data_IF_294404093020
#
_entry.id   IF_294404093020
#
_cell.length_a   1.000
_cell.length_b   1.000
_cell.length_c   1.000
_cell.angle_alpha   90.00
_cell.angle_beta   90.00
_cell.angle_gamma   90.00
#
_symmetry.space_group_name_H-M   'P 1'
#
loop_
_entity.id
_entity.type
_entity.pdbx_description
1 polymer ?
#
# COMPACT_ATOMS: atom_id res chain seq x y z
N UNK A 1 0.69 -10.43 -10.26
CA UNK A 1 0.51 -9.27 -9.46
C UNK A 1 -0.85 -9.39 -8.70
N UNK A 2 -0.51 -10.19 -7.24
CA UNK A 2 -1.56 -10.48 -6.45
C UNK A 2 -2.19 -9.40 -5.45
N UNK A 3 -2.85 -9.51 -4.60
CA UNK A 3 -3.11 -9.21 -3.07
C UNK A 3 -2.34 -9.53 -2.18
N UNK A 4 -1.83 -8.06 -1.28
CA UNK A 4 -0.64 -8.19 -0.21
C UNK A 4 0.78 -8.30 -0.85
N UNK A 5 0.68 -8.52 -2.59
CA UNK A 5 2.39 -8.39 -2.48
C UNK A 5 2.92 -6.85 -2.62
N UNK A 6 3.97 -6.51 -2.34
CA UNK A 6 4.43 -5.56 -1.98
C UNK A 6 5.57 -4.97 -3.77
N UNK A 7 5.22 -4.33 -4.11
CA UNK A 7 6.02 -3.98 -5.52
C UNK A 7 6.59 -2.56 -4.99
N UNK A 8 7.25 -2.40 -6.16
CA UNK A 8 7.96 -0.82 -6.38
C UNK A 8 7.28 -0.28 -7.85
N UNK A 9 6.17 1.41 -7.92
CA UNK A 9 5.85 1.57 -8.85
C UNK A 9 6.50 2.67 -8.93
N UNK A 10 6.23 3.76 -9.95
CA UNK A 10 6.05 4.80 -10.04
C UNK A 10 5.00 5.68 -10.46
N UNK A 11 5.09 6.23 -9.67
CA UNK A 11 3.93 7.88 -8.69
C UNK A 11 3.79 8.62 -9.15
N UNK A 12 4.79 8.86 -10.18
CA UNK A 12 4.62 10.33 -10.89
C UNK A 12 3.78 10.17 -12.08
N UNK A 13 3.14 11.40 -12.37
CA UNK A 13 3.00 12.64 -12.06
C UNK A 13 2.52 12.62 -11.23
N UNK A 14 2.18 13.04 -9.51
CA UNK A 14 1.36 13.51 -9.12
C UNK A 14 1.11 15.51 -8.50
N UNK A 15 0.28 15.28 -7.89
CA UNK A 15 -0.20 16.77 -7.63
C UNK A 15 -0.35 16.85 -5.74
N UNK A 16 -0.12 18.29 -5.76
CA UNK A 16 -0.01 18.51 -4.38
C UNK A 16 0.47 17.91 -3.08
N UNK A 17 -0.18 17.10 -2.15
CA UNK A 17 0.38 16.62 -1.24
C UNK A 17 -0.06 15.08 -1.58
N UNK A 18 -0.02 14.39 -2.59
CA UNK A 18 0.14 13.39 -2.65
C UNK A 18 1.54 12.70 -2.50
N UNK A 19 1.66 11.47 -2.40
CA UNK A 19 3.19 10.63 -2.34
C UNK A 19 3.32 10.38 -3.63
N UNK A 20 4.45 11.01 -4.10
CA UNK A 20 5.53 10.77 -5.32
C UNK A 20 6.55 10.41 -5.69
N UNK A 21 7.06 9.84 -6.85
CA UNK A 21 8.09 9.75 -7.33
C UNK A 21 8.57 7.78 -7.21
N UNK A 22 9.21 7.09 -7.28
CA UNK A 22 9.45 5.78 -7.01
C UNK A 22 9.29 5.31 -5.98
N UNK A 23 8.15 4.39 -5.42
CA UNK A 23 7.27 3.76 -3.91
C UNK A 23 7.17 2.41 -4.28
N UNK A 24 7.42 1.81 -3.11
CA UNK A 24 7.11 1.03 -2.87
C UNK A 24 5.27 0.81 -2.52
N UNK A 25 4.37 -0.18 -3.25
CA UNK A 25 3.24 -0.18 -2.54
C UNK A 25 2.71 -1.40 -2.46
N UNK A 26 1.40 -1.94 -1.68
CA UNK A 26 1.06 -2.41 -1.37
C UNK A 26 -0.23 -2.57 -2.50
N UNK A 27 -0.53 -4.25 -2.92
CA UNK A 27 -1.65 -3.60 -3.60
C UNK A 27 -2.83 -4.19 -2.77
N UNK A 28 -4.06 -3.79 -2.89
CA UNK A 28 -5.14 -4.01 -1.79
C UNK A 28 -5.93 -4.64 -2.39
N UNK A 29 -6.23 -4.29 -3.71
CA UNK A 29 -7.33 -4.74 -4.53
C UNK A 29 -7.46 -6.40 -4.31
N UNK A 30 -8.47 -6.63 -4.64
CA UNK A 30 -9.11 -8.51 -4.88
C UNK A 30 -8.37 -9.02 -5.84
N UNK A 31 -8.47 -10.24 -6.27
CA UNK A 31 -7.92 -11.12 -6.91
C UNK A 31 -8.90 -11.75 -7.67
N UNK A 32 -9.96 -11.31 -6.98
CA UNK A 32 -11.71 -12.03 -7.96
C UNK A 32 -12.28 -10.61 -8.87
N UNK A 33 -12.07 -9.77 -9.04
CA UNK A 33 -12.77 -8.75 -9.44
C UNK A 33 -12.44 -8.41 -11.06
N UNK A 34 -11.70 -9.28 -11.58
CA UNK A 34 -11.64 -9.44 -12.85
C UNK A 34 -10.21 -9.47 -13.16
N UNK A 35 -9.93 -9.28 -15.01
CA UNK A 35 -8.77 -8.97 -15.46
C UNK A 35 -8.36 -7.54 -16.05
N UNK A 36 -8.13 -6.68 -14.97
CA UNK A 36 -8.24 -5.07 -15.41
C UNK A 36 -6.88 -4.95 -15.46
N UNK A 37 -6.39 -3.80 -16.44
CA UNK A 37 -5.11 -3.73 -16.69
C UNK A 37 -5.01 -2.35 -15.28
N UNK A 38 -5.10 -2.68 -13.93
CA UNK A 38 -5.72 -1.56 -12.61
C UNK A 38 -5.23 -2.31 -11.75
N UNK A 39 -4.73 -2.18 -10.91
CA UNK A 39 -4.78 -2.17 -9.40
C UNK A 39 -4.97 -1.34 -8.67
N UNK A 40 -5.62 -1.15 -7.16
CA UNK A 40 -5.80 -0.49 -6.21
C UNK A 40 -4.74 -1.08 -4.92
N UNK A 41 -3.91 0.06 -4.78
CA UNK A 41 -2.42 -0.05 -4.06
C UNK A 41 -2.78 0.62 -3.23
N UNK A 42 -1.88 0.99 -1.96
CA UNK A 42 -1.57 1.74 -0.45
C UNK A 42 -0.35 2.32 -0.81
N UNK A 43 0.23 3.55 -0.86
CA UNK A 43 1.18 3.67 -0.75
C UNK A 43 2.33 3.27 0.69
N UNK A 44 3.34 2.79 0.45
CA UNK A 44 4.31 3.14 2.03
C UNK A 44 5.39 4.09 1.85
N UNK A 45 5.36 4.45 3.14
CA UNK A 45 6.26 5.80 3.48
C UNK A 45 7.38 5.78 4.76
N UNK A 46 8.43 6.02 4.73
CA UNK A 46 9.46 5.89 5.84
C UNK A 46 8.29 6.07 7.10
N UNK A 47 8.53 4.92 7.92
CA UNK A 47 7.69 5.16 9.29
C UNK A 47 8.15 6.61 10.37
N UNK A 48 6.87 7.58 10.67
CA UNK A 48 7.43 8.19 11.64
C UNK A 48 6.78 7.71 13.01
N UNK A 49 7.49 8.60 14.13
CA UNK A 49 6.97 8.46 15.77
C UNK A 49 5.48 9.10 15.23
N UNK A 50 4.94 9.79 15.01
CA UNK A 50 3.76 10.29 15.25
C UNK A 50 2.54 10.15 14.79
N UNK A 51 3.08 8.60 13.49
CA UNK A 51 2.54 8.02 12.80
C UNK A 51 1.20 6.76 13.43
N UNK A 52 1.74 6.86 14.70
CA UNK A 52 1.22 5.76 15.77
C UNK A 52 -0.05 6.28 16.46
N UNK A 53 -0.02 7.34 16.26
CA UNK A 53 -1.55 8.11 16.27
C UNK A 53 -2.54 8.16 15.26
N UNK A 54 -1.87 8.12 14.16
CA UNK A 54 -2.89 8.10 13.00
C UNK A 54 -3.32 6.80 12.91
N UNK A 55 -4.50 6.22 12.24
CA UNK A 55 -5.43 5.11 12.81
C UNK A 55 -5.64 5.11 11.29
N UNK A 56 -5.05 5.20 10.19
CA UNK A 56 -5.35 4.66 8.66
C UNK A 56 -3.76 4.11 8.55
N UNK A 57 -2.66 5.08 9.62
CA UNK A 57 -1.48 4.87 9.14
C UNK A 57 -0.86 3.12 9.84
N UNK A 58 -0.63 2.15 8.84
CA UNK A 58 0.21 0.77 9.45
C UNK A 58 1.16 0.35 9.48
N UNK A 59 1.86 0.47 10.84
CA UNK A 59 3.49 0.04 10.63
C UNK A 59 3.44 -1.16 10.20
N UNK A 60 4.66 -1.31 9.68
CA UNK A 60 5.46 -2.15 9.01
C UNK A 60 7.08 -2.50 9.04
N UNK A 61 7.17 -3.73 9.77
CA UNK A 61 8.60 -3.58 10.14
C UNK A 61 9.16 -4.36 8.94
N UNK A 62 10.13 -4.52 8.23
CA UNK A 62 11.11 -5.06 7.72
C UNK A 62 11.19 -6.78 7.99
N UNK A 63 11.20 -7.05 7.05
CA UNK A 63 11.72 -9.02 7.52
C UNK A 63 11.75 -9.58 5.74
N UNK A 64 12.46 -10.66 5.43
CA UNK A 64 12.54 -11.13 4.86
C UNK A 64 11.48 -11.38 3.37
N UNK A 65 10.52 -11.33 4.56
CA UNK A 65 8.95 -11.42 3.37
C UNK A 65 8.68 -10.59 2.96
N UNK A 66 8.30 -9.34 3.29
CA UNK A 66 8.10 -7.89 2.88
C UNK A 66 9.28 -7.44 1.87
N UNK A 67 10.36 -8.16 2.52
CA UNK A 67 11.62 -7.21 1.11
C UNK A 67 12.02 -6.10 1.40
N UNK A 68 11.29 -5.09 2.79
CA UNK A 68 11.40 -3.66 2.97
C UNK A 68 13.02 -3.96 3.81
N UNK A 69 13.46 -2.48 3.79
CA UNK A 69 15.15 -2.15 4.34
C UNK A 69 14.96 -1.19 4.84
N UNK A 70 13.63 -0.30 5.53
CA UNK A 70 13.47 0.18 6.22
C UNK A 70 12.44 0.34 7.14
N UNK A 71 11.91 0.60 8.22
CA UNK A 71 10.58 0.87 8.92
C UNK A 71 9.60 1.50 7.81
N UNK A 72 8.68 1.31 7.64
CA UNK A 72 7.95 2.01 6.73
C UNK A 72 6.20 2.07 7.36
N UNK A 73 5.31 2.74 6.89
CA UNK A 73 4.33 2.73 7.37
C UNK A 73 3.28 3.12 6.07
N UNK A 74 2.18 1.97 5.68
CA UNK A 74 1.21 1.91 4.67
C UNK A 74 0.00 2.94 5.08
N UNK A 75 -0.13 3.97 4.00
CA UNK A 75 -0.62 5.07 3.90
C UNK A 75 -2.48 4.85 3.50
N UNK A 76 -3.01 4.37 3.79
CA UNK A 76 -4.60 3.71 3.55
C UNK A 76 -5.24 4.76 2.99
N UNK A 77 -4.96 5.91 3.74
CA UNK A 77 -5.39 7.50 2.86
C UNK A 77 -4.79 7.65 1.55
N UNK A 78 -4.22 7.45 1.19
CA UNK A 78 -3.61 7.50 -0.03
C UNK A 78 -3.82 6.16 -0.98
N UNK A 79 -4.54 5.64 -1.01
CA UNK A 79 -5.16 4.44 -1.91
C UNK A 79 -5.62 4.98 -2.95
N UNK A 80 -5.21 4.49 -4.18
CA UNK A 80 -5.37 4.71 -5.49
C UNK A 80 -5.16 3.42 -6.62
N UNK A 81 -6.41 4.00 -7.56
CA UNK A 81 -6.05 3.01 -8.45
C UNK A 81 -4.81 3.09 -9.79
N UNK A 82 -4.44 2.59 -10.12
CA UNK A 82 -2.94 2.63 -11.11
C UNK A 82 -2.80 1.43 -12.11
N UNK A 83 -2.37 1.91 -13.29
CA UNK A 83 -2.05 1.05 -14.38
C UNK A 83 -0.65 0.01 -13.67
N UNK A 84 -0.97 -1.17 -14.34
CA UNK A 84 0.01 -2.15 -13.81
C UNK A 84 1.02 -1.81 -14.78
N UNK A 85 1.28 -0.82 -15.39
CA UNK A 85 2.61 -0.22 -16.43
C UNK A 85 3.35 0.34 -15.74
N UNK A 86 2.59 0.75 -14.42
CA UNK A 86 3.43 1.42 -13.38
C UNK A 86 4.96 0.98 -12.90
N UNK A 87 3.90 -0.78 -12.49
CA UNK A 87 4.96 -1.38 -11.69
C UNK A 87 6.05 -1.91 -12.22
N UNK A 88 7.35 -1.74 -11.60
CA UNK A 88 8.56 -1.96 -11.65
C UNK A 88 9.08 -3.40 -11.12
N UNK A 89 9.41 -3.54 -10.08
CA UNK A 89 9.29 -4.99 -9.76
C UNK A 89 9.04 -5.50 -8.34
N UNK A 90 8.50 -6.36 -7.82
CA UNK A 90 8.23 -6.76 -7.03
C UNK A 90 9.41 -7.35 -6.08
N UNK A 91 9.12 -6.51 -4.58
CA UNK A 91 9.72 -6.59 -3.14
C UNK A 91 9.63 -7.51 -2.61
N UNK A 92 8.29 -8.28 -2.18
CA UNK A 92 7.78 -9.07 -1.10
C UNK A 92 6.20 -9.33 -1.17
N UNK A 93 5.73 -9.81 -0.09
CA UNK A 93 4.50 -9.77 0.23
C UNK A 93 4.38 -9.29 1.81
N UNK A 94 2.88 -9.05 2.29
CA UNK A 94 2.66 -9.12 3.97
C UNK A 94 1.92 -10.42 4.09
N UNK A 95 2.37 -10.34 5.23
CA UNK A 95 1.22 -11.56 6.14
C UNK A 95 -0.04 -11.02 6.20
N UNK A 96 -0.96 -12.23 6.22
CA UNK A 96 -2.13 -12.16 6.67
C UNK A 96 -2.59 -10.79 7.93
N UNK A 97 -1.74 -10.75 8.99
CA UNK A 97 -2.44 -10.07 9.88
C UNK A 97 -2.32 -8.72 9.38
N UNK A 98 -0.78 -8.19 8.92
CA UNK A 98 -0.67 -6.58 8.21
C UNK A 98 -1.72 -6.48 7.31
N UNK A 99 -2.36 -7.26 6.39
CA UNK A 99 -3.40 -7.39 5.35
C UNK A 99 -4.56 -6.85 6.40
N UNK A 100 -4.89 -7.83 7.26
CA UNK A 100 -6.10 -7.20 8.01
C UNK A 100 -6.16 -5.69 8.62
N UNK A 101 -5.13 -5.31 9.00
CA UNK A 101 -4.78 -4.05 9.79
C UNK A 101 -5.10 -2.95 8.50
N UNK A 102 -4.36 -3.35 7.44
CA UNK A 102 -4.79 -2.43 6.51
C UNK A 102 -6.13 -2.11 6.01
N UNK A 103 -6.88 -3.41 5.52
CA UNK A 103 -7.85 -3.55 5.84
C UNK A 103 -8.56 -2.80 6.42
N UNK A 104 -8.62 -2.85 7.61
CA UNK A 104 -9.88 -2.61 8.67
C UNK A 104 -8.70 -0.57 8.86
N UNK A 105 -7.96 0.10 8.32
CA UNK A 105 -7.42 1.77 7.80
C UNK A 105 -8.86 1.85 6.55
N UNK A 106 -8.73 1.30 5.84
CA UNK A 106 -9.09 1.19 4.37
C UNK A 106 -11.13 1.53 4.88
N UNK A 107 -11.41 0.46 5.56
CA UNK A 107 -12.83 0.62 6.15
C UNK A 107 -12.87 1.70 6.67
N UNK A 108 -12.16 2.33 7.40
CA UNK A 108 -12.44 3.42 8.08
C UNK A 108 -12.29 4.87 7.79
N UNK A 109 -11.07 4.55 6.71
CA UNK A 109 -10.88 6.12 5.66
C UNK A 109 -11.62 5.82 4.05
N UNK A 110 -12.81 4.79 4.17
CA UNK A 110 -13.41 4.72 3.33
C UNK A 110 -15.26 4.95 4.13
N UNK A 111 -15.28 5.28 5.15
CA UNK A 111 -16.32 5.22 5.77
C UNK A 111 -17.14 4.17 5.32
N UNK A 112 -16.89 3.14 5.23
CA UNK A 112 -17.27 1.77 4.77
C UNK A 112 -18.30 1.31 6.14
N UNK A 113 -19.25 1.35 6.49
CA UNK A 113 -20.28 0.98 7.36
C UNK A 113 -20.37 -0.72 7.63
N UNK A 114 -19.97 -1.93 8.43
CA UNK A 114 -20.21 -3.19 8.91
C UNK A 114 -21.23 -3.47 9.31
#
# INVERSE_FOLDING_TARGET
MQRSEIWLISLDPTIGAEIRKTRPVVIVSSDDVGTLPLKIVAPLTDWKLHYAEIPWMTAIVPNRQNGLEKPSSCDAFQVRSVSVERFIRKLGSLDAKTMQAITQSLVEVLGIEE
#
